data_IF_015850340470
#
_entry.id   IF_015850340470
#
_cell.length_a   1.000
_cell.length_b   1.000
_cell.length_c   1.000
_cell.angle_alpha   90.00
_cell.angle_beta   90.00
_cell.angle_gamma   90.00
#
_symmetry.space_group_name_H-M   'P 1'
#
loop_
_entity.id
_entity.type
_entity.pdbx_description
1 polymer ?
#
# COMPACT_ATOMS: atom_id res chain seq x y z
N UNK A 1 -58.98 3.47 -5.98
CA UNK A 1 -58.69 2.51 -5.78
C UNK A 1 -57.47 2.08 -6.76
N UNK A 2 -56.24 2.06 -6.84
CA UNK A 2 -55.60 1.61 -7.74
C UNK A 2 -53.84 2.25 -7.69
N UNK A 3 -53.05 2.01 -6.44
CA UNK A 3 -51.78 2.53 -6.67
C UNK A 3 -51.11 1.67 -7.73
N UNK A 4 -49.67 2.25 -8.59
CA UNK A 4 -48.91 2.00 -9.11
C UNK A 4 -48.00 2.39 -8.42
N UNK A 5 -47.57 1.68 -7.62
CA UNK A 5 -46.17 1.54 -7.18
C UNK A 5 -44.46 1.21 -8.45
N UNK A 6 -44.70 2.37 -9.07
CA UNK A 6 -43.22 1.68 -10.04
C UNK A 6 -42.39 3.28 -9.80
N UNK A 7 -42.15 3.60 -8.20
CA UNK A 7 -40.82 4.48 -8.01
C UNK A 7 -39.81 3.50 -6.83
N UNK A 8 -39.21 2.88 -7.33
CA UNK A 8 -37.79 2.77 -6.43
C UNK A 8 -36.72 1.83 -7.05
N UNK A 9 -35.96 1.99 -7.94
CA UNK A 9 -34.62 1.37 -8.12
C UNK A 9 -33.61 2.05 -8.89
N UNK A 10 -33.79 3.37 -8.74
CA UNK A 10 -32.55 4.10 -9.50
C UNK A 10 -32.26 4.92 -8.69
N UNK A 11 -31.89 5.24 -7.67
CA UNK A 11 -31.58 6.89 -7.43
C UNK A 11 -30.93 7.38 -6.31
N UNK A 12 -29.74 5.79 -6.55
CA UNK A 12 -28.60 5.91 -5.58
C UNK A 12 -27.29 5.66 -6.07
N UNK A 13 -26.65 6.38 -7.29
CA UNK A 13 -25.69 6.46 -8.02
C UNK A 13 -25.02 7.41 -7.11
N UNK A 14 -25.13 7.52 -6.16
CA UNK A 14 -24.63 8.52 -5.20
C UNK A 14 -22.57 8.64 -5.94
N UNK A 15 -22.59 9.84 -6.51
CA UNK A 15 -21.24 10.17 -7.05
C UNK A 15 -20.07 9.28 -6.26
N UNK A 16 -19.47 8.51 -6.53
CA UNK A 16 -18.45 7.81 -5.07
C UNK A 16 -17.38 8.70 -5.45
N UNK A 17 -16.65 9.29 -4.03
CA UNK A 17 -16.33 10.06 -3.44
C UNK A 17 -14.76 10.04 -4.21
N UNK A 18 -14.23 11.21 -5.06
CA UNK A 18 -12.46 10.79 -5.12
C UNK A 18 -12.21 10.05 -4.29
N UNK A 19 -11.05 9.25 -4.82
CA UNK A 19 -10.13 8.19 -3.66
C UNK A 19 -8.75 8.83 -4.92
N UNK A 20 -8.48 8.75 -3.35
CA UNK A 20 -6.75 8.81 -3.92
C UNK A 20 -5.90 7.38 -3.62
N UNK A 21 -4.84 7.20 -4.48
CA UNK A 21 -4.03 5.66 -4.01
C UNK A 21 -3.04 6.29 -3.63
N UNK A 22 -2.93 5.68 -2.32
CA UNK A 22 -1.95 5.64 -1.22
C UNK A 22 -1.60 4.57 -0.24
N UNK A 23 -0.25 4.48 -0.76
CA UNK A 23 -0.03 3.33 1.00
C UNK A 23 0.32 3.71 2.10
N UNK A 24 -0.08 3.50 3.10
CA UNK A 24 -0.44 4.01 4.26
C UNK A 24 -0.24 2.33 5.24
N UNK A 25 0.20 2.99 6.32
CA UNK A 25 0.59 1.86 7.30
C UNK A 25 -0.29 2.24 8.26
N UNK A 26 -1.65 1.65 8.69
CA UNK A 26 -2.10 1.84 9.50
C UNK A 26 -2.58 0.57 10.77
N UNK A 27 -3.35 0.78 11.41
CA UNK A 27 -3.55 -0.52 12.51
C UNK A 27 -5.50 -0.32 12.68
N UNK A 28 -5.97 -1.57 12.84
CA UNK A 28 -7.45 -1.84 13.19
C UNK A 28 -7.77 -2.35 14.53
N UNK A 29 -8.53 -1.89 15.26
CA UNK A 29 -8.79 -2.62 16.61
C UNK A 29 -10.24 -3.40 16.01
N UNK A 30 -10.42 -4.49 16.43
CA UNK A 30 -11.69 -5.52 15.91
C UNK A 30 -11.96 -6.10 17.32
N UNK A 31 -13.27 -5.99 18.10
CA UNK A 31 -13.59 -6.96 19.44
C UNK A 31 -13.21 -8.50 18.46
N UNK A 32 -12.63 -9.22 17.65
CA UNK A 32 -12.33 -10.69 17.40
C UNK A 32 -11.46 -10.91 17.17
N UNK A 33 -10.29 -9.78 16.83
CA UNK A 33 -8.59 -9.57 16.58
C UNK A 33 -8.14 -9.37 17.34
N UNK A 34 -8.56 -8.69 18.38
CA UNK A 34 -7.70 -7.02 18.91
C UNK A 34 -7.15 -6.41 18.20
N UNK A 35 -6.17 -5.66 18.37
CA UNK A 35 -5.50 -4.54 17.57
C UNK A 35 -4.59 -5.08 16.54
N UNK A 36 -4.59 -4.73 15.55
CA UNK A 36 -3.14 -5.37 14.33
C UNK A 36 -3.65 -4.27 13.20
N UNK A 37 -2.15 -4.56 12.35
CA UNK A 37 -1.47 -3.83 11.60
C UNK A 37 -2.28 -4.17 10.02
N UNK A 38 -2.35 -3.05 9.41
CA UNK A 38 -3.56 -3.01 8.02
C UNK A 38 -2.24 -2.07 6.91
N UNK A 39 -2.54 -2.61 5.67
CA UNK A 39 -1.94 -1.90 4.54
C UNK A 39 -3.22 -1.28 4.54
N UNK A 40 -2.92 0.49 4.07
CA UNK A 40 -4.21 1.12 3.64
C UNK A 40 -3.74 1.74 1.98
N UNK A 41 -4.51 1.21 0.68
CA UNK A 41 -4.14 1.22 -0.56
C UNK A 41 -5.05 2.60 -1.91
N UNK A 42 -6.13 2.97 -0.62
CA UNK A 42 -7.19 4.02 -1.11
C UNK A 42 -7.89 4.81 0.23
N UNK A 43 -7.84 5.87 -0.22
CA UNK A 43 -8.68 6.84 0.57
C UNK A 43 -9.32 7.73 0.05
N UNK A 44 -10.33 8.29 0.88
CA UNK A 44 -11.03 9.03 0.56
C UNK A 44 -11.60 9.48 1.96
N UNK A 45 -12.45 11.21 1.62
CA UNK A 45 -12.74 11.75 2.94
C UNK A 45 -13.56 11.11 3.83
N UNK A 46 -14.12 9.83 3.47
CA UNK A 46 -15.62 9.08 4.47
C UNK A 46 -14.93 7.92 4.62
N UNK A 47 -14.04 7.06 4.02
CA UNK A 47 -13.40 6.21 4.19
C UNK A 47 -11.67 5.38 3.70
N UNK A 48 -12.02 4.13 3.81
CA UNK A 48 -10.40 3.72 3.09
C UNK A 48 -10.20 2.06 2.98
N UNK A 49 -10.02 2.04 1.84
CA UNK A 49 -9.70 0.68 1.36
C UNK A 49 -8.05 -0.05 1.27
N UNK A 50 -8.00 -1.13 2.04
CA UNK A 50 -7.03 -1.86 2.11
C UNK A 50 -7.06 -3.13 2.05
N UNK A 51 -5.55 -3.90 2.88
CA UNK A 51 -5.58 -5.47 2.76
C UNK A 51 -4.98 -5.97 4.55
N UNK A 52 -5.91 -6.74 5.03
CA UNK A 52 -5.89 -6.89 6.74
C UNK A 52 -5.34 -8.26 6.26
N UNK A 53 -4.42 -8.55 7.61
CA UNK A 53 -3.97 -10.17 7.89
C UNK A 53 -5.07 -11.44 8.20
N UNK A 54 -6.76 -10.03 8.85
CA UNK A 54 -7.29 -11.28 8.84
C UNK A 54 -8.59 -10.91 7.88
N UNK A 55 -9.15 -11.76 7.86
CA UNK A 55 -10.78 -11.52 7.13
C UNK A 55 -11.78 -10.91 8.08
N UNK A 56 -11.64 -9.61 7.61
CA UNK A 56 -13.11 -8.95 8.75
C UNK A 56 -14.22 -9.39 8.12
N UNK A 57 -15.32 -9.18 8.69
CA UNK A 57 -16.92 -9.00 8.47
C UNK A 57 -17.44 -8.52 7.91
N UNK A 58 -18.37 -7.75 7.02
CA UNK A 58 -19.49 -7.03 6.42
C UNK A 58 -20.06 -6.42 7.29
N UNK A 59 -20.06 -5.33 7.41
CA UNK A 59 -20.89 -4.58 8.64
C UNK A 59 -20.03 -5.19 10.17
N UNK A 60 -19.20 -5.40 10.22
CA UNK A 60 -18.39 -4.82 11.84
C UNK A 60 -17.79 -4.02 11.73
N UNK A 61 -18.14 -3.52 12.84
CA UNK A 61 -17.77 -1.99 13.38
C UNK A 61 -16.18 -2.24 14.28
N UNK A 62 -15.41 -1.27 13.70
CA UNK A 62 -14.17 -1.10 14.19
C UNK A 62 -13.94 -0.06 14.81
N UNK A 63 -12.54 0.27 15.52
CA UNK A 63 -11.94 1.15 15.61
C UNK A 63 -10.70 1.43 14.47
N UNK A 64 -10.84 2.74 13.78
CA UNK A 64 -9.04 2.98 12.75
C UNK A 64 -8.15 3.77 13.52
N UNK A 65 -6.91 3.56 13.59
CA UNK A 65 -6.28 4.29 13.46
C UNK A 65 -5.33 4.98 12.43
N UNK A 66 -5.50 5.46 11.68
CA UNK A 66 -4.47 6.38 10.91
C UNK A 66 -3.68 7.49 11.36
N UNK A 67 -2.48 7.44 10.43
CA UNK A 67 -1.50 8.55 10.94
C UNK A 67 -1.67 9.93 10.62
N UNK A 68 -1.61 10.43 11.62
CA UNK A 68 -2.24 12.01 11.90
C UNK A 68 -3.61 12.11 12.17
N UNK A 69 -4.12 11.56 12.58
CA UNK A 69 -5.63 11.22 12.68
C UNK A 69 -5.85 11.08 14.39
N UNK A 70 -6.70 11.16 15.29
CA UNK A 70 -7.35 10.74 16.39
C UNK A 70 -8.17 9.35 15.77
N UNK A 71 -8.24 8.10 16.87
CA UNK A 71 -8.68 6.91 16.86
C UNK A 71 -10.38 7.26 16.46
N UNK A 72 -10.77 6.54 15.35
CA UNK A 72 -12.25 7.12 14.96
C UNK A 72 -12.86 5.56 14.60
N UNK A 73 -14.12 5.37 15.02
CA UNK A 73 -15.24 4.14 14.55
C UNK A 73 -14.98 4.29 13.07
N UNK A 74 -14.77 2.95 12.39
CA UNK A 74 -15.76 2.39 11.15
C UNK A 74 -16.33 1.37 10.85
N UNK A 75 -17.12 0.94 9.73
CA UNK A 75 -17.98 -0.03 9.56
C UNK A 75 -17.04 -0.63 8.28
N UNK A 76 -16.86 -1.61 8.35
CA UNK A 76 -16.86 -2.65 7.13
C UNK A 76 -18.23 -2.79 5.92
N UNK A 77 -17.46 -1.85 4.82
CA UNK A 77 -18.76 -1.92 3.64
C UNK A 77 -18.67 -3.06 2.63
N UNK A 78 -17.40 -3.58 2.56
CA UNK A 78 -17.26 -4.64 2.34
C UNK A 78 -15.91 -5.43 2.39
N UNK A 79 -16.04 -6.50 1.88
CA UNK A 79 -14.78 -7.56 1.95
C UNK A 79 -14.71 -8.49 0.76
N UNK A 80 -13.36 -8.66 0.11
CA UNK A 80 -12.91 -9.92 -0.69
C UNK A 80 -11.58 -10.10 -0.71
N UNK A 81 -11.62 -11.72 0.52
CA UNK A 81 -10.83 -11.93 0.84
C UNK A 81 -9.99 -11.44 1.86
N UNK A 82 -8.85 -10.90 1.96
CA UNK A 82 -8.42 -9.96 2.72
C UNK A 82 -8.47 -8.63 2.40
N UNK A 83 -9.14 -8.75 1.39
CA UNK A 83 -9.39 -6.77 1.21
C UNK A 83 -10.31 -6.25 1.67
N UNK A 84 -10.30 -5.18 2.17
CA UNK A 84 -11.22 -4.43 2.41
C UNK A 84 -11.75 -2.79 2.53
N UNK A 85 -13.09 -2.54 2.68
CA UNK A 85 -13.23 -1.34 2.10
C UNK A 85 -13.74 -0.86 3.77
N UNK A 86 -13.33 0.11 4.29
CA UNK A 86 -14.41 0.37 5.71
C UNK A 86 -14.84 2.20 5.85
N UNK A 87 -16.10 2.30 5.74
CA UNK A 87 -16.66 3.86 6.12
C UNK A 87 -16.64 3.98 7.26
N UNK A 88 -15.55 5.44 7.70
CA UNK A 88 -15.31 5.99 8.55
C UNK A 88 -16.42 6.83 9.02
N UNK A 89 -16.63 7.02 10.47
CA UNK A 89 -17.51 8.10 10.87
C UNK A 89 -17.21 9.54 10.85
N UNK A 90 -15.60 9.62 11.12
CA UNK A 90 -15.15 10.70 11.32
C UNK A 90 -14.55 11.14 9.15
N UNK A 91 -14.49 12.16 9.32
CA UNK A 91 -13.82 12.81 7.99
C UNK A 91 -12.19 12.66 8.03
N UNK A 92 -11.85 11.82 6.99
CA UNK A 92 -10.02 11.84 6.86
C UNK A 92 -9.77 12.91 6.31
N UNK A 93 -9.28 13.91 6.83
CA UNK A 93 -8.26 15.08 5.88
C UNK A 93 -6.64 14.35 5.40
N UNK A 94 -7.28 14.74 4.18
CA UNK A 94 -6.24 13.73 3.03
C UNK A 94 -4.74 14.22 3.26
N UNK A 95 -4.75 15.55 3.77
CA UNK A 95 -3.76 16.60 3.83
C UNK A 95 -2.86 15.75 5.21
N UNK A 96 -3.78 15.65 6.38
CA UNK A 96 -2.62 14.70 7.22
C UNK A 96 -1.99 13.33 7.11
N UNK A 97 -2.50 12.95 6.27
CA UNK A 97 -1.87 11.41 6.18
C UNK A 97 -0.55 11.03 5.65
N UNK A 98 0.10 10.98 6.47
CA UNK A 98 1.84 10.59 6.42
C UNK A 98 1.81 9.36 5.38
N UNK A 99 2.26 9.48 4.68
CA UNK A 99 3.08 8.15 4.19
C UNK A 99 3.80 7.62 4.82
N UNK A 100 3.73 5.90 4.85
CA UNK A 100 4.63 5.61 5.62
C UNK A 100 6.27 5.66 5.87
N UNK A 101 6.80 6.35 5.33
CA UNK A 101 8.35 7.32 5.32
C UNK A 101 8.27 7.81 6.32
N UNK A 102 8.05 8.02 7.45
CA UNK A 102 8.06 8.46 8.90
C UNK A 102 7.14 8.84 9.80
N UNK A 103 6.63 7.36 10.01
CA UNK A 103 5.66 7.34 11.18
C UNK A 103 7.11 6.47 11.80
N UNK A 104 6.98 7.29 12.74
CA UNK A 104 8.35 6.91 14.02
C UNK A 104 8.28 5.66 14.45
N UNK A 105 9.00 4.98 13.75
CA UNK A 105 10.17 3.71 14.07
C UNK A 105 9.46 2.92 15.72
N UNK A 106 8.70 2.32 16.24
CA UNK A 106 8.68 2.18 17.74
C UNK A 106 10.01 2.59 18.45
N UNK A 107 10.19 3.29 19.33
CA UNK A 107 11.42 3.96 19.74
C UNK A 107 12.40 2.52 19.91
N UNK A 108 13.33 2.39 19.23
CA UNK A 108 14.13 1.23 19.17
C UNK A 108 14.76 1.90 19.87
N UNK A 109 15.34 1.52 20.89
CA UNK A 109 16.31 1.64 21.91
C UNK A 109 16.89 0.64 21.69
N UNK A 110 16.69 -0.12 20.46
CA UNK A 110 17.77 -1.18 19.65
C UNK A 110 17.92 0.12 19.07
N UNK A 111 19.43 0.56 19.37
CA UNK A 111 20.33 0.83 18.57
C UNK A 111 20.80 -0.24 17.44
N UNK A 112 20.54 -0.70 16.41
CA UNK A 112 20.82 -1.80 15.84
C UNK A 112 21.70 -1.01 14.92
N UNK A 113 23.18 -1.12 14.90
CA UNK A 113 24.79 -0.44 14.57
C UNK A 113 24.75 -0.99 13.32
N UNK A 114 23.86 -1.08 12.16
CA UNK A 114 24.08 -1.30 10.73
C UNK A 114 25.08 -0.77 10.71
N UNK A 115 26.58 -1.27 10.40
CA UNK A 115 27.44 -1.36 9.61
C UNK A 115 27.42 -1.65 8.59
N UNK A 116 27.56 -0.39 7.55
CA UNK A 116 28.06 -0.80 6.37
C UNK A 116 29.43 -1.38 6.03
N UNK A 117 29.62 -2.46 5.59
CA UNK A 117 30.34 -3.19 5.55
C UNK A 117 31.33 -2.94 4.06
N UNK A 118 32.42 -2.32 4.46
CA UNK A 118 33.08 -2.20 3.14
C UNK A 118 33.45 -3.31 2.34
N UNK A 119 33.12 -2.83 0.93
CA UNK A 119 33.62 -3.81 0.16
C UNK A 119 34.58 -4.85 0.28
N UNK A 120 34.22 -6.24 0.37
CA UNK A 120 35.71 -7.05 0.43
C UNK A 120 36.54 -7.15 -0.78
N UNK A 121 37.75 -6.51 -0.20
CA UNK A 121 38.41 -6.36 -1.39
C UNK A 121 39.74 -7.44 -2.09
N UNK A 122 39.22 -8.48 -1.45
CA UNK A 122 39.13 -9.80 -2.06
C UNK A 122 38.32 -10.06 -3.58
N UNK A 123 39.09 -10.06 -4.88
CA UNK A 123 38.52 -10.25 -6.20
C UNK A 123 38.05 -11.62 -6.06
N UNK A 124 37.03 -12.55 -5.92
CA UNK A 124 36.31 -13.76 -5.66
C UNK A 124 36.58 -13.85 -7.44
N UNK A 125 37.28 -14.13 -7.79
CA UNK A 125 37.51 -14.78 -8.99
C UNK A 125 35.76 -15.88 -9.44
N UNK A 126 35.54 -15.58 -10.49
CA UNK A 126 33.86 -15.83 -10.42
C UNK A 126 34.46 -16.91 -11.50
N UNK A 127 34.06 -18.22 -10.82
CA UNK A 127 34.20 -19.09 -12.06
C UNK A 127 33.47 -19.13 -13.33
N UNK A 128 34.40 -19.19 -14.10
CA UNK A 128 33.30 -19.07 -15.62
C UNK A 128 33.43 -17.64 -15.72
N UNK A 129 33.58 -16.89 -15.08
CA UNK A 129 33.85 -15.35 -16.05
C UNK A 129 35.24 -14.80 -16.26
N UNK A 130 35.47 -15.01 -17.32
CA UNK A 130 36.77 -14.60 -18.25
C UNK A 130 36.14 -13.25 -18.39
N UNK A 131 37.03 -11.84 -17.70
CA UNK A 131 36.94 -10.85 -18.49
C UNK A 131 37.62 -11.31 -19.71
N UNK A 132 37.06 -11.60 -21.25
CA UNK A 132 37.77 -11.63 -22.09
C UNK A 132 38.90 -10.38 -22.14
N UNK A 133 39.93 -10.67 -21.90
CA UNK A 133 41.16 -10.08 -22.91
C UNK A 133 41.18 -9.96 -24.23
N UNK A 134 40.91 -9.16 -24.78
CA UNK A 134 41.09 -8.63 -26.26
C UNK A 134 41.91 -9.37 -27.21
N UNK A 135 41.47 -10.44 -27.61
CA UNK A 135 42.13 -11.29 -28.12
C UNK A 135 42.29 -10.27 -29.77
N UNK A 136 44.12 -9.81 -30.24
CA UNK A 136 44.27 -9.23 -31.09
C UNK A 136 44.41 -10.41 -32.60
N UNK A 137 43.06 -9.95 -32.99
CA UNK A 137 42.83 -10.45 -34.50
C UNK A 137 41.63 -11.11 -34.53
N UNK A 138 40.69 -10.37 -35.25
CA UNK A 138 39.84 -11.26 -36.51
C UNK A 138 39.31 -9.82 -37.38
N UNK A 139 39.46 -9.36 -38.49
CA UNK A 139 39.15 -8.81 -39.18
C UNK A 139 37.85 -8.70 -39.60
N UNK A 140 36.75 -8.28 -39.19
CA UNK A 140 35.55 -8.14 -39.90
C UNK A 140 34.36 -7.32 -39.18
N UNK A 141 35.03 -5.89 -39.34
CA UNK A 141 34.00 -4.75 -39.24
C UNK A 141 33.03 -5.08 -40.57
N UNK A 142 31.26 -5.13 -39.88
CA UNK A 142 30.66 -4.41 -40.61
C UNK A 142 30.03 -3.07 -39.92
N UNK A 143 30.31 -2.23 -40.83
CA UNK A 143 30.32 -0.66 -41.17
C UNK A 143 28.69 -0.44 -40.65
N UNK A 144 28.19 0.51 -39.33
CA UNK A 144 26.89 0.81 -39.22
C UNK A 144 26.68 2.52 -39.57
N UNK A 145 27.87 2.89 -40.09
CA UNK A 145 27.47 4.29 -40.42
C UNK A 145 27.46 5.00 -41.98
N UNK A 146 26.30 4.62 -42.71
CA UNK A 146 25.81 5.19 -43.18
C UNK A 146 24.32 5.29 -43.57
N UNK A 147 23.42 6.09 -43.19
CA UNK A 147 22.09 6.61 -43.08
C UNK A 147 21.71 8.22 -42.70
N UNK A 148 22.24 9.25 -43.82
CA UNK A 148 21.58 10.31 -43.73
C UNK A 148 21.13 9.93 -44.87
#
# INVERSE_FOLDING_TARGET
MSHDEEQSASESAEKRQPRQSRLVKAALESDRFGRFDVTVRNVSQTGIGGQAPHCLARGERLTVHLPGHRAMMGTVRWVVDQRFGIETDEEIRLDQLRAAHGGGVPSADRSVEFRIIPPPKDVAKRPGLSLGAASPGNPYMSDWRARR
#
